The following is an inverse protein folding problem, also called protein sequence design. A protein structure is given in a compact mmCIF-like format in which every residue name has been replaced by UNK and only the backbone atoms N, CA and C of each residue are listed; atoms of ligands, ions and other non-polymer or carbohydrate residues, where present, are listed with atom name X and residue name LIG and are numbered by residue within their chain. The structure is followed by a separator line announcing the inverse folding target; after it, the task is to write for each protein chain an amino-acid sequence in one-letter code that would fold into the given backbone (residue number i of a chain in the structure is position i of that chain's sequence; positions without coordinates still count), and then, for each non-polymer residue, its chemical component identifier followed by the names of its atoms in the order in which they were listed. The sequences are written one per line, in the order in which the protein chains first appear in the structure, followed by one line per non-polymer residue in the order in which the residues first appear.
data_IF_214609587764
#
_entry.id   IF_214609587764
#
_cell.length_a   1.000
_cell.length_b   1.000
_cell.length_c   1.000
_cell.angle_alpha   90.00
_cell.angle_beta   90.00
_cell.angle_gamma   90.00
#
_symmetry.space_group_name_H-M   'P 1'
#
loop_
_entity.id
_entity.type
_entity.pdbx_description
1 polymer ?
#
# COMPACT_ATOMS: atom_id res chain seq x y z
N UNK A 1 -19.42 -13.24 -25.74
CA UNK A 1 -17.61 -12.65 -25.26
C UNK A 1 -16.64 -13.49 -25.38
N UNK A 2 -15.38 -12.76 -26.19
CA UNK A 2 -14.35 -13.44 -26.72
C UNK A 2 -13.38 -12.87 -25.57
N UNK A 3 -12.55 -13.70 -24.82
CA UNK A 3 -12.24 -13.54 -23.49
C UNK A 3 -11.12 -12.97 -24.01
N UNK A 4 -10.17 -12.14 -23.66
CA UNK A 4 -8.42 -11.66 -24.10
C UNK A 4 -7.88 -11.10 -24.93
N UNK A 5 -8.10 -10.58 -25.98
CA UNK A 5 -7.34 -10.09 -26.52
C UNK A 5 -7.33 -8.68 -26.53
N UNK A 6 -5.64 -7.95 -26.68
CA UNK A 6 -6.49 -6.43 -26.51
C UNK A 6 -6.30 -6.04 -28.02
N UNK A 7 -7.42 -5.82 -28.88
CA UNK A 7 -8.22 -5.29 -29.91
C UNK A 7 -7.41 -3.96 -30.32
N UNK A 8 -7.11 -2.87 -29.34
CA UNK A 8 -6.53 -1.77 -30.44
C UNK A 8 -5.17 -1.62 -29.79
N UNK A 9 -4.63 -0.74 -30.74
CA UNK A 9 -3.44 -0.67 -29.74
C UNK A 9 -3.36 0.53 -28.87
N UNK A 10 -2.37 0.10 -28.15
CA UNK A 10 -2.66 0.86 -26.63
C UNK A 10 -3.55 0.76 -25.60
N UNK A 11 -3.88 -0.54 -25.78
CA UNK A 11 -4.71 -1.15 -24.71
C UNK A 11 -4.49 -1.60 -23.91
N UNK A 12 -3.44 -2.26 -24.20
CA UNK A 12 -2.03 -2.98 -23.64
C UNK A 12 -1.28 -2.07 -22.51
N UNK A 13 -0.74 -0.95 -22.73
CA UNK A 13 -0.32 -0.10 -22.06
C UNK A 13 -1.56 0.48 -21.65
N UNK A 14 -2.44 0.79 -21.66
CA UNK A 14 -3.47 1.54 -20.88
C UNK A 14 -3.90 0.33 -19.76
N UNK A 15 -4.21 -0.67 -19.87
CA UNK A 15 -4.69 -1.97 -19.05
C UNK A 15 -2.92 -2.12 -18.29
N UNK A 16 -1.63 -1.94 -18.65
CA UNK A 16 -0.68 -2.15 -17.84
C UNK A 16 -0.13 -0.69 -16.75
N UNK A 17 -0.72 0.64 -17.26
CA UNK A 17 -0.53 1.60 -16.54
C UNK A 17 -1.62 1.47 -15.36
N UNK A 18 -2.93 0.52 -16.03
CA UNK A 18 -4.05 0.75 -14.22
C UNK A 18 -3.39 -0.67 -13.46
N UNK A 19 -2.93 -1.77 -13.63
CA UNK A 19 -2.18 -2.89 -13.20
C UNK A 19 -0.57 -2.66 -12.39
N UNK A 20 -0.41 -1.39 -12.92
CA UNK A 20 1.39 -1.08 -12.47
C UNK A 20 1.94 -2.17 -12.72
N UNK A 21 1.67 -2.74 -13.88
CA UNK A 21 2.78 -3.94 -14.56
C UNK A 21 3.52 -3.01 -15.69
N UNK A 22 4.69 -3.29 -15.82
CA UNK A 22 5.89 -2.87 -16.67
C UNK A 22 5.68 -3.97 -18.40
N UNK A 23 4.96 -3.51 -19.02
CA UNK A 23 4.82 -4.55 -20.29
C UNK A 23 6.18 -4.90 -20.58
N UNK A 24 7.28 -4.48 -21.01
CA UNK A 24 8.34 -4.90 -21.33
C UNK A 24 8.91 -6.15 -20.37
N UNK A 25 8.74 -6.21 -19.24
CA UNK A 25 8.82 -7.41 -18.03
C UNK A 25 7.86 -8.51 -18.47
N UNK A 26 6.85 -8.53 -18.86
CA UNK A 26 6.01 -9.63 -19.12
C UNK A 26 6.68 -10.01 -20.66
N UNK A 27 6.91 -9.41 -21.56
CA UNK A 27 7.66 -10.27 -22.73
C UNK A 27 8.89 -10.90 -22.25
N UNK A 28 9.85 -10.05 -22.14
CA UNK A 28 10.99 -10.63 -21.06
C UNK A 28 10.20 -12.19 -20.26
N UNK A 29 9.21 -12.71 -19.84
CA UNK A 29 9.02 -13.23 -19.00
C UNK A 29 7.90 -14.21 -20.25
N UNK A 30 7.75 -14.14 -21.10
CA UNK A 30 7.22 -14.64 -22.18
C UNK A 30 8.33 -15.55 -22.94
N UNK A 31 9.38 -14.01 -22.83
CA UNK A 31 10.60 -15.10 -23.98
C UNK A 31 11.34 -16.21 -23.06
N UNK A 32 11.16 -16.08 -21.79
CA UNK A 32 11.87 -16.94 -21.32
C UNK A 32 11.14 -18.35 -20.91
N UNK A 33 9.82 -18.19 -20.90
CA UNK A 33 9.26 -19.73 -20.57
C UNK A 33 9.29 -20.10 -22.18
N UNK A 34 9.47 -19.62 -23.40
CA UNK A 34 9.62 -19.91 -24.64
C UNK A 34 11.06 -20.62 -25.15
N UNK A 35 11.45 -20.33 -24.08
CA UNK A 35 13.41 -20.69 -24.13
C UNK A 35 12.97 -22.27 -23.38
N UNK A 36 12.89 -21.87 -22.17
CA UNK A 36 12.79 -23.40 -20.64
C UNK A 36 11.63 -24.07 -21.26
N UNK A 37 10.58 -23.88 -22.45
CA UNK A 37 9.80 -24.74 -22.80
C UNK A 37 10.56 -25.97 -24.00
N UNK A 38 11.04 -25.04 -24.89
CA UNK A 38 12.32 -25.33 -25.87
C UNK A 38 13.14 -26.36 -25.06
N UNK A 39 13.87 -26.05 -23.74
CA UNK A 39 15.08 -27.01 -23.12
C UNK A 39 14.05 -28.11 -22.86
N UNK A 40 12.77 -27.80 -22.47
CA UNK A 40 12.26 -29.21 -21.45
C UNK A 40 11.99 -30.04 -22.68
N UNK A 41 11.40 -29.65 -23.71
CA UNK A 41 11.09 -30.25 -24.85
C UNK A 41 12.38 -31.17 -25.48
N UNK A 42 14.12 -31.15 -25.56
CA UNK A 42 15.06 -31.57 -25.73
C UNK A 42 15.28 -32.60 -24.98
N UNK A 43 14.56 -32.43 -23.86
CA UNK A 43 14.88 -33.36 -22.59
C UNK A 43 13.54 -34.55 -22.56
N UNK A 44 12.78 -34.55 -23.87
CA UNK A 44 11.63 -35.07 -23.66
C UNK A 44 10.58 -35.21 -22.97
N UNK A 45 10.52 -34.24 -22.13
CA UNK A 45 9.58 -33.03 -21.22
C UNK A 45 8.67 -32.56 -22.50
N UNK A 46 7.63 -32.76 -22.40
CA UNK A 46 7.10 -32.34 -23.26
C UNK A 46 5.34 -31.62 -22.84
N UNK A 47 4.96 -30.71 -22.22
CA UNK A 47 3.03 -30.36 -21.91
C UNK A 47 2.02 -30.96 -22.48
N UNK A 48 1.60 -31.84 -22.32
CA UNK A 48 0.62 -32.92 -22.68
C UNK A 48 -1.00 -31.85 -22.09
N UNK A 49 -1.09 -30.82 -21.63
CA UNK A 49 -1.81 -29.99 -21.12
C UNK A 49 -3.04 -29.41 -22.28
N UNK A 50 -2.54 -29.99 -23.78
CA UNK A 50 -3.73 -29.85 -24.63
C UNK A 50 -3.94 -31.12 -25.32
N UNK A 51 -3.61 -32.01 -24.42
CA UNK A 51 -4.37 -33.27 -24.81
C UNK A 51 -5.49 -33.67 -24.01
N UNK A 52 -6.69 -33.99 -24.42
CA UNK A 52 -7.71 -34.54 -23.67
C UNK A 52 -8.32 -35.82 -24.42
N UNK A 53 -8.13 -36.60 -23.68
CA UNK A 53 -8.68 -38.68 -24.11
C UNK A 53 -10.41 -38.21 -24.75
N UNK A 54 -10.46 -38.70 -25.79
CA UNK A 54 -12.01 -39.21 -26.07
C UNK A 54 -12.69 -39.96 -25.21
N UNK A 55 -13.57 -40.67 -24.53
CA UNK A 55 -14.24 -41.77 -24.30
C UNK A 55 -13.71 -42.78 -25.14
N UNK A 56 -13.17 -43.14 -26.09
CA UNK A 56 -12.83 -43.81 -27.27
C UNK A 56 -11.19 -43.82 -26.96
N UNK A 57 -10.29 -43.13 -26.47
CA UNK A 57 -9.06 -43.21 -25.98
C UNK A 57 -7.89 -42.51 -27.45
N UNK A 58 -8.90 -41.56 -28.36
CA UNK A 58 -8.45 -41.08 -29.46
C UNK A 58 -7.75 -39.31 -28.56
N UNK A 59 -7.09 -39.24 -29.27
CA UNK A 59 -6.21 -37.81 -28.86
C UNK A 59 -6.48 -36.45 -29.76
N UNK A 60 -7.53 -35.77 -28.89
CA UNK A 60 -7.97 -34.88 -29.38
C UNK A 60 -6.94 -33.66 -28.81
N UNK A 61 -6.53 -32.91 -29.92
CA UNK A 61 -5.84 -31.44 -29.73
C UNK A 61 -6.50 -30.52 -28.99
N UNK A 62 -6.74 -30.36 -27.82
CA UNK A 62 -7.36 -28.89 -27.14
C UNK A 62 -6.08 -27.94 -27.31
N UNK A 63 -7.11 -26.96 -28.26
CA UNK A 63 -6.43 -25.73 -29.10
C UNK A 63 -6.69 -24.36 -27.64
N UNK A 64 -7.42 -24.90 -26.29
CA UNK A 64 -7.22 -23.57 -25.94
C UNK A 64 -6.69 -24.34 -24.21
N UNK A 65 -6.42 -23.17 -23.55
CA UNK A 65 -6.79 -23.30 -21.63
C UNK A 65 -8.65 -23.53 -21.22
N UNK A 66 -8.96 -24.96 -21.58
CA UNK A 66 -10.22 -24.84 -21.67
C UNK A 66 -10.16 -25.57 -20.21
N UNK A 67 -9.94 -24.54 -19.23
CA UNK A 67 -10.17 -24.74 -17.84
C UNK A 67 -11.83 -24.25 -17.34
N UNK A 68 -12.65 -25.30 -17.93
CA UNK A 68 -13.92 -25.18 -17.93
C UNK A 68 -14.82 -25.84 -16.74
N UNK A 69 -14.01 -26.15 -15.59
CA UNK A 69 -14.42 -26.86 -14.70
C UNK A 69 -13.72 -25.88 -12.92
N UNK A 70 -14.40 -25.41 -12.33
CA UNK A 70 -13.97 -24.59 -11.08
C UNK A 70 -13.28 -26.09 -10.13
N UNK A 71 -14.02 -27.14 -10.56
CA UNK A 71 -13.08 -28.30 -9.27
C UNK A 71 -11.41 -28.68 -10.42
N UNK A 72 -11.20 -28.16 -11.44
CA UNK A 72 -10.07 -28.54 -12.53
C UNK A 72 -9.11 -27.35 -11.77
N UNK A 73 -9.55 -26.14 -12.13
CA UNK A 73 -8.87 -25.14 -11.40
C UNK A 73 -8.66 -25.08 -10.17
N UNK A 74 -9.22 -25.76 -9.41
CA UNK A 74 -8.85 -26.19 -7.77
C UNK A 74 -7.75 -26.70 -7.64
N UNK A 75 -8.11 -28.13 -8.77
CA UNK A 75 -7.03 -29.04 -8.44
C UNK A 75 -6.02 -28.67 -8.98
N UNK A 76 -5.55 -28.00 -10.52
CA UNK A 76 -4.21 -27.18 -10.61
C UNK A 76 -3.77 -26.58 -9.83
N UNK A 77 -4.81 -25.55 -9.48
CA UNK A 77 -4.32 -24.64 -8.37
C UNK A 77 -3.00 -24.90 -7.46
N UNK A 78 -4.03 -26.42 -6.57
CA UNK A 78 -3.09 -27.38 -5.81
C UNK A 78 -1.94 -28.31 -6.02
N UNK A 79 -1.64 -28.31 -7.02
CA UNK A 79 -0.56 -28.86 -7.78
C UNK A 79 0.45 -27.90 -8.34
N UNK A 80 0.11 -27.00 -8.57
CA UNK A 80 0.60 -25.78 -8.65
C UNK A 80 1.73 -24.88 -8.05
N UNK A 81 0.83 -25.03 -6.78
CA UNK A 81 1.33 -25.04 -5.30
C UNK A 81 2.11 -25.69 -4.69
N UNK A 82 1.80 -27.10 -4.54
CA UNK A 82 2.80 -27.87 -4.68
C UNK A 82 4.26 -27.64 -5.64
N UNK A 83 4.26 -27.82 -6.66
CA UNK A 83 5.32 -27.34 -7.52
C UNK A 83 6.16 -26.67 -7.10
N UNK A 84 5.45 -25.47 -6.49
CA UNK A 84 6.20 -23.81 -6.29
C UNK A 84 7.22 -24.38 -5.00
N UNK A 85 6.01 -25.16 -3.74
CA UNK A 85 6.73 -25.19 -2.89
C UNK A 85 7.90 -26.20 -2.85
N UNK A 86 7.81 -27.40 -3.55
CA UNK A 86 8.80 -28.39 -4.08
C UNK A 86 10.04 -27.18 -4.63
N UNK A 87 10.34 -26.50 -5.29
CA UNK A 87 10.83 -25.86 -5.93
C UNK A 87 12.06 -24.92 -5.44
N UNK A 88 11.02 -23.98 -4.65
CA UNK A 88 11.51 -23.20 -3.32
C UNK A 88 12.22 -23.85 -1.86
N UNK A 89 11.69 -24.90 -1.77
CA UNK A 89 12.90 -25.57 -0.63
C UNK A 89 13.80 -25.21 -0.91
N UNK A 90 14.56 -24.89 0.71
CA UNK A 90 14.05 -24.69 2.02
C UNK A 90 13.94 -23.20 2.04
N UNK A 91 13.56 -22.55 1.49
CA UNK A 91 13.05 -21.03 1.76
C UNK A 91 11.38 -20.83 1.44
N UNK A 92 11.03 -21.41 2.65
CA UNK A 92 9.73 -21.17 3.42
C UNK A 92 9.71 -20.05 4.29
N UNK A 93 8.63 -19.21 4.57
CA UNK A 93 8.04 -18.31 5.46
C UNK A 93 6.98 -18.75 5.87
N UNK A 94 7.37 -18.93 7.55
CA UNK A 94 6.21 -18.83 8.41
C UNK A 94 5.34 -18.00 8.54
N UNK A 95 3.70 -17.64 8.27
CA UNK A 95 2.92 -16.85 7.97
C UNK A 95 2.71 -16.38 9.71
N UNK A 96 3.51 -15.79 10.22
CA UNK A 96 2.65 -15.32 12.11
C UNK A 96 1.80 -14.67 11.80
N UNK A 97 0.98 -15.15 12.72
CA UNK A 97 -0.38 -14.46 12.37
C UNK A 97 -0.29 -12.57 13.04
N UNK A 98 0.13 -11.50 12.35
CA UNK A 98 0.49 -10.33 12.97
C UNK A 98 -0.58 -9.87 13.46
N UNK A 99 -0.78 -9.87 14.78
CA UNK A 99 -1.66 -10.05 15.69
C UNK A 99 -1.89 -8.29 15.33
N UNK A 100 -3.25 -8.18 14.34
CA UNK A 100 -3.73 -6.82 13.96
C UNK A 100 -4.10 -6.26 15.15
N UNK A 101 -4.49 -6.07 16.43
CA UNK A 101 -4.53 -6.05 17.25
C UNK A 101 -3.12 -4.76 18.04
N UNK A 102 -1.84 -5.89 17.68
CA UNK A 102 -0.55 -5.59 17.70
C UNK A 102 -0.39 -4.37 17.07
N UNK A 103 -0.52 -4.58 15.71
CA UNK A 103 -0.73 -3.81 14.52
C UNK A 103 -0.89 -2.07 14.76
N UNK A 104 -2.73 -2.19 15.19
CA UNK A 104 -3.51 -1.25 15.88
C UNK A 104 -2.71 -0.31 17.19
N UNK A 105 -2.47 -1.10 17.74
CA UNK A 105 -1.65 -0.46 18.89
C UNK A 105 0.09 -0.05 18.43
N UNK A 106 0.59 -0.20 17.66
CA UNK A 106 1.72 0.38 17.49
C UNK A 106 1.39 1.56 16.59
N UNK A 107 0.51 1.35 15.98
CA UNK A 107 -0.24 2.85 15.20
C UNK A 107 -0.91 3.74 15.96
N UNK A 108 -1.18 3.30 17.21
CA UNK A 108 -1.64 4.30 18.35
C UNK A 108 -3.18 4.95 17.79
N UNK A 109 -4.38 3.50 16.96
CA UNK A 109 -5.14 3.60 17.15
C UNK A 109 -4.94 4.39 15.43
N UNK A 110 -4.46 4.75 14.70
CA UNK A 110 -4.26 5.69 13.62
C UNK A 110 -4.55 4.25 12.48
N UNK A 111 -5.09 4.66 11.16
CA UNK A 111 -5.29 3.51 10.20
C UNK A 111 -3.45 2.92 9.93
N UNK A 112 -3.85 1.79 10.08
CA UNK A 112 -2.39 1.08 9.42
C UNK A 112 -1.87 0.71 8.09
N UNK A 113 -3.94 1.02 7.16
CA UNK A 113 -2.95 0.94 5.83
C UNK A 113 -2.86 2.52 5.39
N UNK A 114 -3.14 3.45 5.63
CA UNK A 114 -2.59 4.79 5.22
C UNK A 114 -1.55 5.15 5.88
N UNK A 115 -1.12 4.90 6.82
CA UNK A 115 -0.22 5.54 8.19
C UNK A 115 1.23 4.87 8.06
N UNK A 116 2.90 5.34 8.39
CA UNK A 116 3.62 4.36 8.25
C UNK A 116 4.36 5.55 9.60
N UNK A 117 5.02 4.68 10.62
CA UNK A 117 6.07 4.99 11.33
C UNK A 117 6.85 4.88 11.35
N UNK A 118 7.60 6.25 11.55
CA UNK A 118 8.92 6.54 12.03
C UNK A 118 9.52 6.59 13.20
N UNK A 119 10.77 5.67 13.64
CA UNK A 119 11.54 5.77 15.11
C UNK A 119 12.40 6.50 15.42
N UNK A 120 12.53 6.68 16.01
CA UNK A 120 14.10 7.33 16.73
C UNK A 120 14.27 8.76 16.56
N UNK A 121 13.24 9.61 17.40
CA UNK A 121 12.90 11.06 17.43
C UNK A 121 13.57 11.18 18.23
N UNK A 122 14.16 12.40 18.83
CA UNK A 122 14.10 12.78 19.81
C UNK A 122 12.77 13.37 20.44
N UNK A 123 12.97 12.68 22.19
CA UNK A 123 11.83 12.90 22.71
C UNK A 123 10.91 14.58 22.48
N UNK A 124 9.91 14.58 22.19
CA UNK A 124 9.42 16.13 22.24
C UNK A 124 9.76 16.68 21.49
N UNK A 125 10.80 16.52 20.76
CA UNK A 125 11.17 17.70 19.25
C UNK A 125 10.80 16.85 18.40
N UNK A 126 10.15 16.01 17.95
CA UNK A 126 9.80 15.61 16.64
C UNK A 126 8.35 16.79 15.85
N UNK A 127 7.75 17.42 16.64
CA UNK A 127 7.03 18.64 16.02
C UNK A 127 7.63 19.48 14.91
N UNK A 128 9.24 19.87 15.31
CA UNK A 128 9.97 20.23 14.76
C UNK A 128 10.83 20.10 13.37
N UNK A 129 10.43 18.76 12.96
CA UNK A 129 11.07 18.14 11.96
C UNK A 129 10.03 17.82 11.18
N UNK A 130 8.83 17.92 11.87
CA UNK A 130 7.36 17.93 10.51
C UNK A 130 7.36 18.11 9.30
N UNK A 131 8.16 19.50 9.05
CA UNK A 131 7.94 20.41 7.61
C UNK A 131 9.29 19.06 7.11
N UNK A 132 10.27 18.99 7.23
CA UNK A 132 11.36 18.28 6.45
C UNK A 132 11.11 16.66 6.31
N UNK A 133 10.18 16.23 7.31
CA UNK A 133 9.37 14.70 7.43
C UNK A 133 8.93 14.54 5.99
N UNK A 134 7.45 15.97 5.86
CA UNK A 134 6.70 15.77 4.98
C UNK A 134 7.59 15.64 3.93
N UNK A 135 8.70 16.46 3.76
CA UNK A 135 9.48 17.27 2.43
C UNK A 135 9.88 15.65 2.48
N UNK A 136 10.72 14.66 3.21
CA UNK A 136 11.14 13.73 2.60
C UNK A 136 9.81 12.67 1.81
N UNK A 137 8.98 12.19 2.53
CA UNK A 137 7.69 11.88 2.22
C UNK A 137 6.75 12.32 0.91
N UNK A 138 6.81 13.46 0.64
CA UNK A 138 6.65 14.00 -0.85
C UNK A 138 6.70 13.11 -2.03
N UNK A 139 7.42 12.41 -2.17
CA UNK A 139 7.88 11.52 -2.89
C UNK A 139 7.10 10.52 -3.09
N UNK A 140 6.47 10.24 -1.86
CA UNK A 140 5.70 8.92 -2.16
C UNK A 140 4.20 9.26 -1.93
N UNK A 141 3.75 10.79 -1.96
CA UNK A 141 1.82 11.15 -2.34
C UNK A 141 2.32 12.58 -1.75
N UNK A 142 1.80 13.40 -2.67
CA UNK A 142 1.35 14.90 -2.66
C UNK A 142 0.86 15.15 -1.56
N UNK A 143 0.01 14.62 -0.28
CA UNK A 143 -0.71 15.00 0.70
C UNK A 143 -0.17 14.14 1.87
N UNK A 144 0.35 14.84 2.32
CA UNK A 144 0.88 13.49 3.64
C UNK A 144 1.22 14.77 5.05
N UNK A 145 0.41 14.02 6.08
CA UNK A 145 0.11 14.88 7.44
C UNK A 145 1.13 13.75 8.36
N UNK A 146 1.58 15.00 8.74
CA UNK A 146 2.86 14.21 9.75
C UNK A 146 2.17 14.73 11.56
N UNK A 147 2.02 13.27 11.88
CA UNK A 147 1.93 13.63 13.83
C UNK A 147 2.92 12.64 14.41
N UNK A 148 3.18 12.88 16.07
CA UNK A 148 4.21 12.82 16.77
C UNK A 148 3.74 12.39 17.96
N UNK A 149 4.09 11.31 18.61
CA UNK A 149 4.11 10.92 19.65
C UNK A 149 5.06 10.09 20.44
N UNK A 150 5.32 10.88 21.20
CA UNK A 150 6.71 10.92 21.95
C UNK A 150 8.18 10.47 21.17
N UNK A 151 8.83 9.28 20.80
CA UNK A 151 10.29 8.94 20.08
C UNK A 151 9.35 8.67 18.54
N UNK A 152 8.18 8.78 18.36
CA UNK A 152 7.42 8.08 16.94
C UNK A 152 6.76 8.93 16.76
N UNK A 153 7.55 9.00 15.12
CA UNK A 153 6.93 10.29 14.04
C UNK A 153 5.50 8.72 13.53
N UNK A 154 4.55 9.63 12.99
CA UNK A 154 3.48 9.19 12.56
C UNK A 154 2.90 9.98 10.78
N UNK A 155 3.43 9.27 9.70
CA UNK A 155 3.40 9.89 8.41
C UNK A 155 1.69 9.16 8.26
N UNK A 156 1.02 10.05 7.81
CA UNK A 156 -0.10 9.57 7.23
C UNK A 156 -0.49 10.15 6.11
N UNK A 157 -0.63 9.26 5.08
CA UNK A 157 -0.89 9.73 3.51
C UNK A 157 -2.38 9.45 3.13
N UNK A 158 -2.57 10.79 2.67
CA UNK A 158 -4.07 11.13 2.07
C UNK A 158 -3.79 11.15 0.53
N UNK A 159 -4.32 9.71 0.16
CA UNK A 159 -4.54 9.22 -0.65
C UNK A 159 -6.14 8.65 -0.50
N UNK A 160 -6.91 9.76 -1.81
CA UNK A 160 -7.72 9.02 -2.30
C UNK A 160 -7.67 8.14 -2.66
N UNK A 161 -8.41 6.69 -2.05
CA UNK A 161 -8.25 5.42 -2.61
C UNK A 161 -8.97 5.38 -4.31
N UNK A 162 -8.50 6.12 -5.02
CA UNK A 162 -8.83 5.80 -6.55
C UNK A 162 -8.15 4.63 -7.29
N UNK A 163 -9.23 3.56 -7.35
CA UNK A 163 -8.92 2.46 -7.56
C UNK A 163 -8.20 1.62 -7.85
N UNK A 164 -7.24 0.94 -6.71
CA UNK A 164 -6.36 0.03 -6.15
C UNK A 164 -7.31 -1.04 -5.55
N UNK A 165 -7.53 -2.52 -6.29
CA UNK A 165 -8.05 -3.59 -5.63
C UNK A 165 -7.68 -3.97 -4.41
N UNK A 166 -6.51 -3.34 -3.88
CA UNK A 166 -5.98 -3.40 -2.20
C UNK A 166 -6.32 -2.21 -1.54
N UNK A 167 -6.62 -2.76 -0.10
CA UNK A 167 -7.37 -1.80 1.02
C UNK A 167 -5.73 -1.16 1.24
N UNK A 168 -4.66 -1.05 0.91
CA UNK A 168 -3.40 -0.18 1.54
C UNK A 168 -3.13 0.90 0.31
N UNK A 169 -2.70 1.86 1.13
CA UNK A 169 -2.38 3.30 0.22
C UNK A 169 -1.24 3.05 -0.32
N UNK A 170 -0.87 3.16 -1.71
CA UNK A 170 0.31 3.73 -2.96
C UNK A 170 1.54 4.55 -2.10
N UNK A 171 0.98 5.30 -0.85
CA UNK A 171 2.04 5.77 -0.23
C UNK A 171 2.78 5.07 1.21
N UNK A 172 2.04 4.14 1.71
CA UNK A 172 2.70 3.30 2.56
C UNK A 172 3.55 1.78 1.82
N UNK A 173 3.12 2.01 0.55
CA UNK A 173 3.49 0.55 -0.38
C UNK A 173 5.50 1.50 -0.31
N UNK A 174 5.06 2.40 -1.14
CA UNK A 174 6.13 3.29 -1.28
C UNK A 174 7.10 3.42 -0.65
N UNK A 175 6.90 3.83 1.21
CA UNK A 175 7.97 4.16 2.06
C UNK A 175 8.47 2.51 2.38
N UNK A 176 7.43 1.42 2.75
CA UNK A 176 8.06 0.45 2.60
C UNK A 176 9.09 0.23 1.93
N UNK A 177 9.50 0.37 0.67
CA UNK A 177 10.16 -0.19 -0.52
C UNK A 177 11.18 0.79 -0.28
N UNK A 178 11.40 2.31 -0.02
CA UNK A 178 12.46 3.06 0.74
C UNK A 178 13.04 2.58 1.83
N UNK A 179 12.30 2.13 2.61
CA UNK A 179 13.40 1.05 3.99
C UNK A 179 14.01 -0.39 3.14
N UNK A 180 13.27 -1.01 2.25
CA UNK A 180 13.73 -2.30 1.66
C UNK A 180 15.03 -1.69 1.05
N UNK A 181 15.02 -1.33 0.03
CA UNK A 181 16.24 -0.33 -0.71
C UNK A 181 17.22 0.56 0.25
N UNK A 182 16.93 0.66 1.58
CA UNK A 182 17.93 1.17 2.68
C UNK A 182 18.30 2.44 2.18
N UNK A 183 16.88 3.11 1.64
CA UNK A 183 17.36 4.88 1.57
C UNK A 183 17.53 5.36 2.92
N UNK A 184 18.40 5.87 3.15
CA UNK A 184 18.69 6.98 4.46
C UNK A 184 17.83 8.02 4.31
N UNK A 185 17.19 8.03 5.69
CA UNK A 185 16.05 9.20 5.98
C UNK A 185 17.25 10.14 7.32
N UNK A 186 17.97 11.21 6.08
CA UNK A 186 19.04 12.02 7.15
C UNK A 186 18.17 12.92 7.89
N UNK A 187 17.92 13.06 9.23
CA UNK A 187 17.46 14.89 9.49
C UNK A 187 18.80 15.22 10.59
N UNK A 188 19.25 16.37 9.60
CA UNK A 188 19.69 17.60 10.72
C UNK A 188 19.58 17.62 12.16
N UNK A 189 20.05 16.99 13.33
CA UNK A 189 19.58 17.59 14.62
C UNK A 189 19.62 18.69 14.58
N UNK A 190 18.77 19.40 15.40
CA UNK A 190 18.66 21.44 16.01
C UNK A 190 19.79 21.21 17.29
N UNK A 191 20.40 22.17 17.69
CA UNK A 191 21.23 22.64 18.47
C UNK A 191 20.15 22.62 20.03
N UNK A 192 20.66 22.03 20.98
CA UNK A 192 19.91 22.39 21.83
C UNK A 192 19.13 23.47 22.30
N UNK A 193 19.59 24.56 22.76
CA UNK A 193 19.52 26.12 23.05
C UNK A 193 18.44 26.51 21.89
N UNK A 194 18.82 26.10 20.67
CA UNK A 194 17.48 26.65 19.64
C UNK A 194 16.38 25.98 19.54
N UNK A 195 16.40 24.41 20.02
CA UNK A 195 15.44 23.51 20.23
C UNK A 195 14.42 23.77 21.24
N UNK A 196 15.10 24.58 22.36
CA UNK A 196 14.44 24.65 23.41
C UNK A 196 13.42 25.98 23.11
N UNK A 197 14.32 27.19 22.92
CA UNK A 197 13.28 28.07 22.44
C UNK A 197 12.24 28.31 21.33
N UNK A 198 12.41 27.49 20.49
CA UNK A 198 11.77 26.98 19.15
C UNK A 198 10.16 26.12 20.05
N UNK A 199 10.34 25.20 20.91
CA UNK A 199 9.45 24.35 21.53
C UNK A 199 8.83 25.26 23.21
N UNK A 200 9.43 26.25 23.49
CA UNK A 200 8.75 27.27 24.45
C UNK A 200 7.45 28.39 23.37
N UNK A 201 7.74 28.64 22.19
CA UNK A 201 7.08 29.61 21.25
C UNK A 201 6.19 29.03 20.78
N UNK A 202 6.27 27.63 20.33
CA UNK A 202 5.20 26.44 19.96
C UNK A 202 4.28 26.53 21.07
N UNK A 203 4.79 26.21 22.49
CA UNK A 203 3.89 25.80 23.39
C UNK A 203 2.72 27.13 23.79
N UNK A 204 3.77 28.47 23.34
CA UNK A 204 2.95 29.61 24.07
C UNK A 204 1.86 29.76 23.12
N UNK A 205 2.00 29.87 21.77
CA UNK A 205 1.50 29.64 20.54
C UNK A 205 -0.18 28.81 20.46
N UNK A 206 0.39 27.43 21.34
CA UNK A 206 -0.84 26.62 21.18
C UNK A 206 -1.50 27.22 22.28
N UNK A 207 -0.89 27.86 22.97
CA UNK A 207 -1.90 28.12 24.72
C UNK A 207 -2.89 29.12 24.21
N UNK A 208 -2.10 30.07 23.42
CA UNK A 208 -3.23 31.41 22.85
C UNK A 208 -4.31 30.87 22.07
N UNK A 209 -4.40 30.21 21.07
CA UNK A 209 -4.75 29.01 19.85
C UNK A 209 -6.54 28.36 20.83
N UNK A 210 -5.72 27.98 21.85
CA UNK A 210 -6.75 26.83 23.25
C UNK A 210 -7.29 27.96 23.30
N UNK A 211 -7.03 29.11 24.08
CA UNK A 211 -7.68 30.62 24.70
C UNK A 211 -8.37 31.07 23.78
N UNK A 212 -8.49 31.38 22.45
CA UNK A 212 -8.94 32.88 21.41
C UNK A 212 -10.28 30.98 21.10
N UNK A 213 -10.28 29.85 21.22
CA UNK A 213 -11.67 29.53 21.01
C UNK A 213 -12.35 29.22 21.75
N UNK A 214 -11.64 29.22 23.01
CA UNK A 214 -13.19 29.20 24.19
C UNK A 214 -13.37 30.92 24.24
N UNK A 215 -13.02 31.84 23.67
CA UNK A 215 -13.53 32.98 23.51
C UNK A 215 -14.52 33.30 22.32
N UNK A 216 -14.63 32.52 21.22
CA UNK A 216 -15.25 32.64 20.21
C UNK A 216 -17.04 31.55 20.68
N UNK A 217 -16.85 31.11 21.56
CA UNK A 217 -17.98 29.92 22.11
C UNK A 217 -18.66 30.40 23.07
N UNK A 218 -18.25 31.40 23.82
CA UNK A 218 -18.50 32.41 25.07
C UNK A 218 -19.30 33.58 24.69
N UNK A 219 -19.02 34.13 23.35
CA UNK A 219 -19.44 35.53 22.47
C UNK A 219 -21.20 35.34 21.71
N UNK A 220 -20.82 34.23 21.86
CA UNK A 220 -22.51 33.32 21.03
C UNK A 220 -23.82 33.33 22.10
N UNK A 221 -23.45 33.83 23.32
CA UNK A 221 -24.63 33.38 24.31
C UNK A 221 -25.31 34.24 25.06
N UNK A 222 -25.08 35.85 24.88
CA UNK A 222 -25.31 36.93 25.78
C UNK A 222 -26.65 38.02 24.64
N UNK A 223 -27.18 37.44 23.53
CA UNK A 223 -27.65 38.27 22.50
C UNK A 223 -29.41 37.16 22.75
N UNK A 224 -30.07 36.60 23.45
CA UNK A 224 -31.35 36.00 23.40
C UNK A 224 -32.23 36.70 25.18
N UNK A 225 -32.19 37.85 25.58
CA UNK A 225 -33.35 38.07 26.34
C UNK A 225 -33.75 39.28 25.86
N UNK A 226 -34.57 39.50 25.69
CA UNK A 226 -35.65 40.54 25.46
C UNK A 226 -36.58 41.22 24.37
N UNK A 227 -37.98 40.49 23.89
CA UNK A 227 -38.90 40.86 23.36
C UNK A 227 -39.79 40.32 23.71
N UNK A 228 -40.71 39.81 24.56
CA UNK A 228 -42.25 39.74 24.55
C UNK A 228 -42.88 41.19 24.16
N UNK A 229 -43.74 41.41 23.34
CA UNK A 229 -44.98 41.82 23.22
C UNK A 229 -45.69 42.25 21.71
N UNK A 230 -47.00 41.87 21.81
CA UNK A 230 -47.56 41.89 20.22
C UNK A 230 -47.91 41.26 19.31
N UNK A 231 -49.28 40.31 19.62
CA UNK A 231 -50.43 40.53 19.42
C UNK A 231 -51.24 41.06 17.68
N UNK A 232 -51.31 40.08 17.05
CA UNK A 232 -52.41 39.95 16.61
C UNK A 232 -52.60 38.70 15.72
#
# INVERSE_FOLDING_TARGET
MRRGGFSRPGDAESWARKNMIELVRIREVEDLVRELTKRLKRLGIECNRHVKLDKLGNYKKSDLYDIDDEEDLVKNNFIIKMIFAGAFYPNYFTSIKIDLQEAIRMCYGKDFRNTVQVRNFPMEEGVLYSEKLCDMFKVCSKLVRCSFEDSKGFIEFNSKCEEVASNVNLGVYLAVQMRNLRIPLRLKRLNAKITYEKLKRLRQLRKSTSSNFNFTLNSSRTSRSSRSSNLN
#
